data_IF_660021583514
#
_entry.id   IF_660021583514
#
_cell.length_a   1.000
_cell.length_b   1.000
_cell.length_c   1.000
_cell.angle_alpha   90.00
_cell.angle_beta   90.00
_cell.angle_gamma   90.00
#
_symmetry.space_group_name_H-M   'P 1'
#
loop_
_entity.id
_entity.type
_entity.pdbx_description
1 polymer ?
#
# COMPACT_ATOMS: atom_id res chain seq x y z
N UNK A 1 -21.01 4.71 15.43
CA UNK A 1 -20.52 6.02 14.46
C UNK A 1 -21.11 4.33 13.43
N UNK A 2 -22.25 4.02 12.61
CA UNK A 2 -22.48 3.57 11.54
C UNK A 2 -21.72 4.13 10.21
N UNK A 3 -20.97 3.57 9.88
CA UNK A 3 -20.66 4.09 8.49
C UNK A 3 -20.78 3.51 7.37
N UNK A 4 -22.17 4.18 7.28
CA UNK A 4 -22.94 4.10 5.80
C UNK A 4 -22.81 3.95 4.38
N UNK A 5 -21.29 3.93 4.77
CA UNK A 5 -20.51 3.24 3.12
C UNK A 5 -19.94 2.06 3.48
N UNK A 6 -19.92 1.49 4.46
CA UNK A 6 -18.82 0.12 3.97
C UNK A 6 -19.89 -1.10 4.86
N UNK A 7 -20.52 -2.23 4.03
CA UNK A 7 -21.60 -3.07 4.34
C UNK A 7 -21.14 -3.95 5.43
N UNK A 8 -19.95 -4.03 5.09
CA UNK A 8 -19.07 -5.13 5.75
C UNK A 8 -18.12 -4.44 7.06
N UNK A 9 -17.79 -3.24 7.10
CA UNK A 9 -17.31 -3.02 7.95
C UNK A 9 -16.96 -3.33 9.33
N UNK A 10 -18.09 -4.20 9.97
CA UNK A 10 -18.56 -4.71 11.36
C UNK A 10 -17.67 -6.01 11.49
N UNK A 11 -16.91 -6.56 10.09
CA UNK A 11 -16.23 -7.39 10.20
C UNK A 11 -14.63 -7.25 10.06
N UNK A 12 -14.26 -7.17 11.44
CA UNK A 12 -12.95 -7.06 11.61
C UNK A 12 -12.32 -8.17 12.00
N UNK A 13 -11.14 -8.37 11.46
CA UNK A 13 -10.11 -9.64 11.13
C UNK A 13 -9.02 -9.22 11.96
N UNK A 14 -8.54 -10.61 12.63
CA UNK A 14 -6.98 -9.84 13.50
C UNK A 14 -5.55 -10.33 11.74
N UNK A 15 -5.12 -9.22 11.36
CA UNK A 15 -3.97 -9.33 10.52
C UNK A 15 -2.63 -9.25 11.30
N UNK A 16 -1.97 -10.00 10.44
CA UNK A 16 -0.34 -10.10 10.92
C UNK A 16 0.66 -10.15 9.85
N UNK A 17 1.25 -9.35 9.95
CA UNK A 17 2.39 -9.63 8.71
C UNK A 17 3.65 -9.27 9.70
N UNK A 18 5.12 -9.74 8.98
CA UNK A 18 6.38 -9.17 9.19
C UNK A 18 7.04 -7.43 8.52
N UNK A 19 7.53 -7.32 8.84
CA UNK A 19 8.14 -5.89 8.59
C UNK A 19 9.45 -6.05 7.47
N UNK A 20 9.30 -5.88 6.25
CA UNK A 20 10.06 -6.44 5.52
C UNK A 20 11.10 -5.52 5.38
N UNK A 21 10.86 -4.06 5.35
CA UNK A 21 11.19 -2.64 4.89
C UNK A 21 11.13 -1.61 5.40
N UNK A 22 12.00 -1.10 5.87
CA UNK A 22 11.67 0.60 6.79
C UNK A 22 12.86 1.46 6.32
N UNK A 23 11.78 2.81 5.61
CA UNK A 23 12.51 3.84 5.38
C UNK A 23 12.14 5.06 5.81
N UNK A 24 12.37 6.36 5.62
CA UNK A 24 13.08 7.09 6.67
C UNK A 24 11.07 7.64 6.71
N UNK A 25 10.32 7.82 5.74
CA UNK A 25 8.92 8.16 6.14
C UNK A 25 7.91 7.31 5.67
N UNK A 26 8.00 5.48 5.67
CA UNK A 26 7.45 4.92 5.13
C UNK A 26 7.83 3.32 5.88
N UNK A 27 7.05 2.27 6.28
CA UNK A 27 7.54 0.58 6.67
C UNK A 27 6.26 -0.15 5.57
N UNK A 28 7.30 -0.98 5.55
CA UNK A 28 6.37 -1.94 4.80
C UNK A 28 6.50 -3.19 5.21
N UNK A 29 5.61 -3.97 5.13
CA UNK A 29 4.44 -5.13 5.58
C UNK A 29 4.12 -6.70 4.78
N UNK A 30 4.85 -7.41 4.87
CA UNK A 30 4.25 -8.55 4.16
C UNK A 30 3.16 -9.06 4.89
N UNK A 31 2.34 -9.47 4.26
CA UNK A 31 1.33 -10.46 5.43
C UNK A 31 1.21 -11.80 5.40
N UNK A 32 1.17 -12.40 6.49
CA UNK A 32 1.19 -13.51 6.57
C UNK A 32 0.16 -14.48 6.57
N UNK A 33 0.05 -15.34 5.46
CA UNK A 33 -0.84 -16.02 4.56
C UNK A 33 -0.75 -15.46 3.23
N UNK A 34 0.19 -15.60 2.65
CA UNK A 34 0.18 -14.73 1.61
C UNK A 34 -0.71 -13.98 1.00
N UNK A 35 -1.45 -12.92 1.93
CA UNK A 35 -2.40 -12.02 1.64
C UNK A 35 -1.93 -10.52 0.52
N UNK A 36 -0.01 -10.43 0.79
CA UNK A 36 0.10 -9.46 -0.45
C UNK A 36 0.90 -8.11 1.02
N UNK A 37 1.66 -7.74 0.17
CA UNK A 37 2.01 -6.42 0.64
C UNK A 37 1.73 -5.30 1.18
N UNK A 38 1.68 -4.29 2.40
CA UNK A 38 1.07 -3.31 2.77
C UNK A 38 2.21 -1.84 3.47
N UNK A 39 2.19 -1.20 2.56
CA UNK A 39 3.29 0.02 2.86
C UNK A 39 2.59 1.19 3.59
N UNK A 40 2.91 1.71 4.70
CA UNK A 40 2.09 2.39 5.37
C UNK A 40 3.08 3.43 5.61
N UNK A 41 2.79 4.77 5.96
CA UNK A 41 3.70 6.09 6.49
C UNK A 41 4.31 5.66 7.95
N UNK A 42 4.93 5.73 8.93
CA UNK A 42 5.75 5.68 10.08
C UNK A 42 4.80 6.45 11.12
N UNK A 43 3.96 7.50 10.84
CA UNK A 43 3.23 7.76 11.72
C UNK A 43 1.92 7.10 12.01
N UNK A 44 1.43 5.68 11.30
CA UNK A 44 0.23 5.21 11.33
C UNK A 44 0.87 4.14 12.37
N UNK A 45 2.03 3.94 12.77
CA UNK A 45 2.27 2.41 13.48
C UNK A 45 2.50 3.01 15.00
N UNK A 46 1.76 2.25 16.16
CA UNK A 46 1.76 2.50 17.43
C UNK A 46 2.99 1.50 17.74
N UNK A 47 4.46 2.18 18.10
CA UNK A 47 5.25 1.40 18.21
C UNK A 47 6.09 1.96 19.67
N UNK A 48 6.56 1.28 20.48
CA UNK A 48 7.17 1.75 22.07
C UNK A 48 8.48 1.93 21.91
N UNK A 49 9.21 1.25 20.70
CA UNK A 49 10.87 1.18 20.19
C UNK A 49 10.51 1.30 18.80
N UNK A 50 11.55 1.81 17.88
CA UNK A 50 11.51 1.76 16.80
C UNK A 50 11.68 0.74 15.63
N UNK A 51 10.85 0.60 14.92
CA UNK A 51 10.42 -0.38 13.89
C UNK A 51 11.62 -1.09 12.96
N UNK A 52 11.67 -2.11 13.30
CA UNK A 52 12.92 -2.90 12.26
C UNK A 52 12.60 -3.81 12.14
N UNK A 53 13.18 -3.74 10.51
CA UNK A 53 12.96 -5.56 9.81
C UNK A 53 13.07 -6.85 10.20
N UNK A 54 12.14 -7.43 10.40
CA UNK A 54 12.08 -9.13 10.49
C UNK A 54 11.15 -9.17 11.82
N UNK A 55 11.02 -7.64 12.70
CA UNK A 55 9.56 -7.96 13.48
C UNK A 55 8.26 -8.21 12.89
N UNK A 56 7.59 -8.67 14.31
CA UNK A 56 5.92 -9.25 13.73
C UNK A 56 5.17 -7.96 14.16
N UNK A 57 4.12 -7.67 13.13
CA UNK A 57 3.42 -6.66 13.17
C UNK A 57 1.64 -7.26 13.23
N UNK A 58 1.12 -6.71 14.03
CA UNK A 58 -0.71 -7.38 14.45
C UNK A 58 -1.86 -6.10 14.34
N UNK A 59 -2.69 -6.26 13.68
CA UNK A 59 -3.43 -5.00 13.84
C UNK A 59 -5.58 -5.66 13.33
N UNK A 60 -6.13 -5.28 13.56
CA UNK A 60 -7.59 -5.39 13.30
C UNK A 60 -8.15 -4.23 12.32
N UNK A 61 -8.36 -5.20 11.33
CA UNK A 61 -8.56 -4.97 9.75
C UNK A 61 -9.79 -5.51 9.23
N UNK A 62 -10.42 -4.94 8.84
CA UNK A 62 -11.85 -5.66 7.28
C UNK A 62 -10.91 -5.67 5.99
N UNK A 63 -11.26 -6.62 5.14
CA UNK A 63 -11.11 -7.13 4.47
C UNK A 63 -11.36 -5.65 3.47
N UNK A 64 -10.84 -5.25 2.09
CA UNK A 64 -11.37 -3.98 1.58
C UNK A 64 -12.60 -4.36 1.03
N UNK A 65 -13.22 -3.32 1.23
CA UNK A 65 -14.95 -3.81 0.45
C UNK A 65 -14.81 -2.42 -1.02
N UNK A 66 -15.48 -2.90 -1.73
CA UNK A 66 -15.62 -2.35 -3.51
C UNK A 66 -16.97 -1.31 -2.78
N UNK A 67 -16.86 -0.24 -2.65
CA UNK A 67 -17.88 1.16 -2.47
C UNK A 67 -18.82 1.39 -3.62
N UNK A 68 -19.05 0.88 -5.06
CA UNK A 68 -19.13 0.66 -5.51
C UNK A 68 -18.77 0.33 -7.26
N UNK A 69 -19.94 0.45 -7.97
CA UNK A 69 -18.89 -0.10 -9.77
C UNK A 69 -18.58 1.18 -10.69
N UNK A 70 -18.50 2.31 -10.01
CA UNK A 70 -17.97 3.82 -10.45
C UNK A 70 -16.61 3.45 -10.42
N UNK A 71 -16.22 4.16 -11.46
CA UNK A 71 -14.42 3.75 -11.79
C UNK A 71 -14.33 5.29 -11.52
N UNK A 72 -13.24 5.98 -10.83
CA UNK A 72 -12.68 6.99 -10.47
C UNK A 72 -11.83 7.21 -11.59
N UNK A 73 -12.61 7.71 -12.84
CA UNK A 73 -11.71 8.17 -13.92
C UNK A 73 -10.45 9.29 -13.96
N UNK A 74 -10.44 10.13 -12.93
CA UNK A 74 -9.54 11.17 -12.39
C UNK A 74 -8.07 10.49 -12.31
N UNK A 75 -8.28 9.31 -11.76
CA UNK A 75 -7.70 8.81 -10.55
C UNK A 75 -6.96 7.96 -12.26
N UNK A 76 -7.66 7.19 -12.47
CA UNK A 76 -7.00 6.23 -13.69
C UNK A 76 -6.26 6.98 -14.82
N UNK A 77 -7.07 8.44 -15.16
CA UNK A 77 -6.39 9.37 -16.24
C UNK A 77 -4.79 9.84 -15.69
N UNK A 78 -4.51 9.95 -14.33
CA UNK A 78 -3.43 10.12 -13.53
C UNK A 78 -2.47 9.21 -13.37
N UNK A 79 -2.91 7.92 -13.43
CA UNK A 79 -2.08 6.77 -13.22
C UNK A 79 -1.49 7.13 -14.93
N UNK A 80 -2.45 6.46 -16.12
CA UNK A 80 -2.16 6.52 -17.24
C UNK A 80 -0.54 7.45 -17.86
N UNK A 81 -0.74 8.88 -16.94
CA UNK A 81 -0.24 9.79 -17.30
C UNK A 81 1.18 9.67 -16.54
N UNK A 82 1.41 9.52 -15.32
CA UNK A 82 2.22 8.96 -14.61
C UNK A 82 3.16 7.54 -15.39
N UNK A 83 3.05 6.36 -15.92
CA UNK A 83 3.27 5.55 -16.76
C UNK A 83 3.66 5.76 -18.12
N UNK A 84 3.37 6.63 -18.90
CA UNK A 84 3.84 7.22 -20.02
C UNK A 84 4.80 8.22 -19.34
N UNK A 85 5.08 9.18 -18.63
CA UNK A 85 6.20 9.41 -18.25
C UNK A 85 7.50 8.83 -17.90
N UNK A 86 7.24 7.33 -16.84
CA UNK A 86 7.77 6.37 -16.77
C UNK A 86 8.33 5.96 -18.31
N UNK A 87 8.00 5.13 -18.83
CA UNK A 87 8.17 4.75 -20.27
C UNK A 87 9.09 5.97 -20.93
N UNK A 88 8.37 7.00 -21.05
CA UNK A 88 9.30 7.98 -21.93
C UNK A 88 10.84 8.16 -21.17
N UNK A 89 10.69 8.50 -20.27
CA UNK A 89 12.08 8.59 -19.05
C UNK A 89 13.31 7.33 -19.22
N UNK A 90 12.43 5.96 -18.81
CA UNK A 90 13.18 4.88 -19.74
C UNK A 90 13.97 5.09 -20.39
N UNK A 91 12.68 4.92 -21.79
CA UNK A 91 13.50 4.82 -23.03
C UNK A 91 14.62 6.09 -23.08
N UNK A 92 14.50 7.24 -22.85
CA UNK A 92 15.61 8.20 -22.90
C UNK A 92 16.64 7.65 -22.41
N UNK A 93 16.79 6.84 -21.17
CA UNK A 93 17.92 6.07 -20.25
C UNK A 93 18.82 5.16 -20.90
N UNK A 94 17.61 4.51 -21.91
CA UNK A 94 17.98 3.24 -22.15
C UNK A 94 18.68 4.09 -23.99
N UNK A 95 18.26 4.76 -24.62
CA UNK A 95 19.11 5.87 -25.57
C UNK A 95 20.84 6.01 -25.46
N UNK A 96 20.66 6.51 -23.91
CA UNK A 96 21.67 7.43 -23.58
C UNK A 96 22.77 6.50 -23.21
N UNK A 97 22.22 5.32 -23.16
CA UNK A 97 23.52 3.73 -23.05
C UNK A 97 23.85 3.36 -23.90
N UNK A 98 23.66 3.49 -24.92
CA UNK A 98 24.03 3.07 -26.31
C UNK A 98 25.25 3.57 -27.13
N UNK A 99 25.55 4.81 -26.74
CA UNK A 99 25.98 6.06 -26.82
C UNK A 99 27.38 5.68 -26.31
#
# INVERSE_FOLDING_TARGET
>A
MDNERLHYGDKIIYMEGVIVDVDDCSISIDLKGRLGFFKAPKRMFICDTEPKVGQEVGWNMSFPEQLGPEVNEKYVSNIEKERRKQQEMQARLDANKED
#
